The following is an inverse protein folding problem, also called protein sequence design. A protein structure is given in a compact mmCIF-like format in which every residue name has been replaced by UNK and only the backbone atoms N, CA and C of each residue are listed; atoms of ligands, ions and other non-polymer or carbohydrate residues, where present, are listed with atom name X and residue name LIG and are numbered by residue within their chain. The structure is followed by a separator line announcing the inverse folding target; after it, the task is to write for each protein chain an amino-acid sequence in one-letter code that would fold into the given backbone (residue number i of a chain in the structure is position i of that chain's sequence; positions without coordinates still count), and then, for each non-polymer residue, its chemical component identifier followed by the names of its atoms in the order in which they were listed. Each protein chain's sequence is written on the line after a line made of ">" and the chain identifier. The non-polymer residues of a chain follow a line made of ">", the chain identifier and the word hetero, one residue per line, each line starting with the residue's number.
data_IF_208886375890
#
_entry.id   IF_208886375890
#
_cell.length_a   1.000
_cell.length_b   1.000
_cell.length_c   1.000
_cell.angle_alpha   90.00
_cell.angle_beta   90.00
_cell.angle_gamma   90.00
#
_symmetry.space_group_name_H-M   'P 1'
#
loop_
_entity.id
_entity.type
_entity.pdbx_description
1 polymer ?
#
# COMPACT_ATOMS: atom_id res chain seq x y z
N UNK A 1 8.09 2.81 -7.66
CA UNK A 1 7.85 2.28 -8.23
C UNK A 1 6.37 3.15 -7.92
N UNK A 2 6.20 3.29 -9.38
CA UNK A 2 4.31 4.31 -9.22
C UNK A 2 3.15 2.95 -9.46
N UNK A 3 2.21 2.94 -8.48
CA UNK A 3 0.65 1.97 -8.54
C UNK A 3 -0.28 2.70 -7.78
N UNK A 4 -1.32 1.69 -8.15
CA UNK A 4 -2.16 2.23 -7.27
C UNK A 4 -2.47 0.85 -6.17
N UNK A 5 -3.09 0.84 -4.65
CA UNK A 5 -3.27 -0.06 -3.91
C UNK A 5 -4.61 -0.17 -2.62
N UNK A 6 -4.54 -0.79 -2.42
CA UNK A 6 -6.35 -1.35 -1.80
C UNK A 6 -5.66 -1.20 -0.40
N UNK A 7 -5.79 -1.02 0.53
CA UNK A 7 -5.66 -1.07 2.22
C UNK A 7 -6.72 -2.17 2.72
N UNK A 8 -8.31 -1.88 2.02
CA UNK A 8 -9.45 -2.65 2.53
C UNK A 8 -9.84 -3.36 1.26
N UNK A 9 -10.30 -4.75 1.16
CA UNK A 9 -11.41 -5.41 0.25
C UNK A 9 -12.10 -4.58 -0.13
N UNK A 10 -13.09 -3.69 -0.19
CA UNK A 10 -14.10 -2.94 -0.38
C UNK A 10 -13.78 -1.61 -0.52
N UNK A 11 -12.40 -0.78 -0.53
CA UNK A 11 -11.46 0.26 -0.84
C UNK A 11 -12.09 0.39 -2.25
N UNK A 12 -11.83 1.35 -2.84
CA UNK A 12 -11.35 1.84 -4.44
C UNK A 12 -9.78 1.81 -3.97
N UNK A 13 -9.04 1.54 -4.99
CA UNK A 13 -7.61 1.55 -5.06
C UNK A 13 -7.13 3.10 -5.06
N UNK A 14 -6.21 3.04 -4.45
CA UNK A 14 -5.76 4.55 -4.41
C UNK A 14 -4.00 4.52 -4.77
N UNK A 15 -3.97 6.24 -5.53
CA UNK A 15 -2.20 6.25 -6.22
C UNK A 15 -1.48 6.06 -5.05
N UNK A 16 -0.12 5.51 -5.10
CA UNK A 16 0.74 5.85 -4.34
C UNK A 16 2.56 5.31 -5.25
N UNK A 17 3.41 5.53 -4.01
CA UNK A 17 4.61 5.22 -4.33
C UNK A 17 5.13 4.11 -4.03
N UNK A 18 5.75 3.32 -3.90
CA UNK A 18 6.64 1.74 -3.39
C UNK A 18 7.93 2.08 -3.90
N UNK A 19 8.29 2.12 -2.02
CA UNK A 19 10.04 2.32 -2.37
C UNK A 19 10.41 0.94 -1.74
N UNK A 20 11.15 0.23 -2.19
CA UNK A 20 11.64 -1.31 -1.51
C UNK A 20 12.89 -0.52 -0.11
N UNK A 21 13.11 -1.46 0.71
CA UNK A 21 14.12 -1.00 2.33
C UNK A 21 14.68 -2.25 1.34
N UNK A 22 16.22 -2.12 2.54
CA UNK A 22 17.08 -2.69 2.75
C UNK A 22 17.06 -4.31 3.18
N UNK A 23 15.47 -4.24 4.52
CA UNK A 23 15.88 -5.18 4.85
C UNK A 23 14.25 -6.05 4.29
N UNK A 24 13.91 -6.16 2.97
CA UNK A 24 12.92 -6.90 2.51
C UNK A 24 11.67 -6.13 2.54
N UNK A 25 11.34 -4.89 3.49
CA UNK A 25 10.10 -4.22 3.50
C UNK A 25 9.89 -3.25 2.52
N UNK A 26 8.39 -2.53 2.35
CA UNK A 26 8.03 -1.72 1.32
C UNK A 26 7.73 -0.16 2.28
N UNK A 27 8.40 0.86 2.08
CA UNK A 27 7.56 1.94 2.04
C UNK A 27 6.77 2.42 1.17
N UNK A 28 5.47 2.51 1.51
CA UNK A 28 4.16 3.07 0.22
C UNK A 28 4.04 4.48 1.17
N UNK A 29 4.02 5.17 0.11
CA UNK A 29 3.62 6.54 0.22
C UNK A 29 2.09 7.16 -0.54
N UNK A 30 1.02 7.34 -0.39
CA UNK A 30 -0.33 7.04 -0.81
C UNK A 30 -0.25 9.32 -1.13
N UNK A 31 -0.69 9.11 -2.35
CA UNK A 31 -0.91 10.23 -2.84
C UNK A 31 -1.90 10.73 -2.08
N UNK A 32 -2.74 10.55 -1.20
CA UNK A 32 -3.75 11.35 -0.77
C UNK A 32 -3.83 10.36 1.18
N UNK A 33 -4.14 10.88 1.97
CA UNK A 33 -4.10 10.43 3.10
C UNK A 33 -4.86 9.53 3.61
N UNK A 34 -4.49 8.87 3.77
CA UNK A 34 -5.40 7.17 4.39
C UNK A 34 -5.95 6.74 5.42
N UNK A 35 -7.28 6.87 5.47
CA UNK A 35 -7.76 6.87 6.97
C UNK A 35 -7.52 5.17 7.80
N UNK A 36 -7.27 4.99 9.29
CA UNK A 36 -7.48 3.86 9.46
C UNK A 36 -7.18 2.44 9.16
N UNK A 37 -5.73 2.61 8.61
CA UNK A 37 -4.79 1.72 8.30
C UNK A 37 -4.43 0.69 9.46
N UNK A 38 -4.65 -0.66 9.24
CA UNK A 38 -4.61 -1.02 10.88
C UNK A 38 -3.55 -2.29 10.30
N UNK A 39 -2.36 -1.84 11.60
CA UNK A 39 -1.61 -3.21 11.32
C UNK A 39 -1.94 -4.59 11.64
N UNK A 40 -1.39 -5.61 10.56
CA UNK A 40 -2.01 -6.77 10.28
C UNK A 40 -2.90 -6.92 9.22
N UNK A 41 -3.40 -6.05 8.55
CA UNK A 41 -4.24 -6.30 7.56
C UNK A 41 -3.08 -6.30 6.51
N UNK A 42 -3.77 -6.34 5.03
CA UNK A 42 -3.11 -6.84 3.74
C UNK A 42 -3.12 -5.33 2.95
N UNK A 43 -1.94 -5.11 2.46
CA UNK A 43 -2.29 -4.34 1.19
C UNK A 43 -1.61 -4.58 -0.10
N UNK A 44 -2.73 -4.43 -1.03
CA UNK A 44 -2.93 -4.89 -2.22
C UNK A 44 -2.33 -4.34 -3.23
N UNK A 45 -1.31 -4.39 -4.16
CA UNK A 45 -0.62 -3.48 -5.31
C UNK A 45 -1.18 -3.93 -6.69
N UNK A 46 -1.57 -3.04 -7.38
CA UNK A 46 -2.30 -3.16 -9.00
C UNK A 46 -1.59 -1.93 -9.59
N UNK A 47 -0.80 -2.36 -10.94
CA UNK A 47 -1.13 -1.88 -12.09
C UNK A 47 -1.88 -1.86 -13.01
N UNK A 48 -3.06 -0.76 -13.12
CA UNK A 48 -4.54 -0.79 -13.54
C UNK A 48 -5.06 -2.01 -13.43
N UNK A 49 -5.48 -3.05 -14.37
CA UNK A 49 -6.44 -4.16 -14.00
C UNK A 49 -5.25 -5.73 -13.33
N UNK A 50 -4.03 -5.21 -13.31
CA UNK A 50 -3.11 -6.72 -13.05
C UNK A 50 -2.83 -6.94 -11.44
N UNK A 51 -3.01 -7.26 -11.16
CA UNK A 51 -3.00 -7.58 -9.73
C UNK A 51 -0.96 -7.85 -9.52
N UNK A 52 -0.15 -6.81 -8.78
CA UNK A 52 0.77 -6.71 -8.23
C UNK A 52 1.66 -8.12 -7.32
N UNK A 53 0.37 -8.22 -6.25
CA UNK A 53 0.54 -8.98 -5.10
C UNK A 53 0.55 -8.07 -3.93
N UNK A 54 0.95 -8.52 -2.86
CA UNK A 54 0.73 -7.57 -1.94
C UNK A 54 1.62 -7.90 -0.23
N UNK A 55 1.34 -7.48 0.29
CA UNK A 55 2.09 -7.40 2.01
C UNK A 55 1.65 -7.14 2.97
N UNK A 56 1.35 -7.50 4.13
CA UNK A 56 1.02 -7.37 5.39
C UNK A 56 1.82 -5.54 5.77
N UNK A 57 0.75 -4.79 6.53
CA UNK A 57 0.82 -3.23 6.90
C UNK A 57 1.99 -4.06 8.29
N UNK A 58 3.01 -3.57 8.39
CA UNK A 58 3.56 -3.47 9.73
C UNK A 58 3.41 -2.41 10.36
N UNK A 59 3.67 -1.08 10.04
CA UNK A 59 3.26 0.10 10.61
C UNK A 59 2.45 1.01 9.74
N UNK A 60 2.09 2.12 10.32
CA UNK A 60 1.65 3.31 9.81
C UNK A 60 2.60 4.60 10.73
N UNK A 61 2.61 5.49 9.81
CA UNK A 61 3.20 6.83 10.15
C UNK A 61 2.11 7.60 9.12
N UNK A 62 2.18 9.31 9.74
CA UNK A 62 1.62 10.44 9.18
C UNK A 62 2.54 11.45 9.42
N UNK A 63 3.75 11.38 9.13
CA UNK A 63 4.29 12.89 8.61
C UNK A 63 3.93 13.07 7.34
#
# INVERSE_FOLDING_TARGET
>A
MACSAKIRYRQQSQLCLVHPTDNGQLKVTFDQPQRAITPGQSIVFYDDDICLGGAIIETRDNE
#
